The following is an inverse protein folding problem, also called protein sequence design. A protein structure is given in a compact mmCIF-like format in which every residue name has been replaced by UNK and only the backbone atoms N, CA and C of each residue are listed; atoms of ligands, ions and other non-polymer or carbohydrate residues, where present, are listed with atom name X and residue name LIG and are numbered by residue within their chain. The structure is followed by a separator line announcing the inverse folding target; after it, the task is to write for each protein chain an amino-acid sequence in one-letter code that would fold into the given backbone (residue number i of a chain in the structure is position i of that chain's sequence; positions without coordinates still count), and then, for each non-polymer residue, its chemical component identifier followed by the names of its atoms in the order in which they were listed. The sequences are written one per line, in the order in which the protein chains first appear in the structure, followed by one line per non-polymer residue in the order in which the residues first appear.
data_IF_608153837591
#
_entry.id   IF_608153837591
#
_cell.length_a   1.000
_cell.length_b   1.000
_cell.length_c   1.000
_cell.angle_alpha   90.00
_cell.angle_beta   90.00
_cell.angle_gamma   90.00
#
_symmetry.space_group_name_H-M   'P 1'
#
loop_
_entity.id
_entity.type
_entity.pdbx_description
1 polymer ?
#
# COMPACT_ATOMS: atom_id res chain seq x y z
N UNK A 1 -19.06 -27.40 5.32
CA UNK A 1 -19.14 -27.33 4.35
C UNK A 1 -20.13 -26.21 3.73
N UNK A 2 -21.50 -26.60 4.82
CA UNK A 2 -22.89 -25.98 4.60
C UNK A 2 -22.37 -24.48 4.98
N UNK A 3 -21.83 -24.19 6.06
CA UNK A 3 -21.08 -22.39 7.09
C UNK A 3 -20.55 -21.82 6.22
N UNK A 4 -19.69 -22.91 5.25
CA UNK A 4 -18.77 -21.86 4.01
C UNK A 4 -19.28 -21.23 2.79
N UNK A 5 -20.40 -22.50 2.21
CA UNK A 5 -21.36 -21.90 1.33
C UNK A 5 -21.99 -20.75 1.41
N UNK A 6 -22.67 -20.65 2.71
CA UNK A 6 -23.92 -19.60 3.22
C UNK A 6 -23.07 -18.47 3.12
N UNK A 7 -21.71 -18.61 3.98
CA UNK A 7 -20.62 -17.42 3.42
C UNK A 7 -20.55 -16.61 2.28
N UNK A 8 -20.19 -17.91 1.64
CA UNK A 8 -19.45 -17.54 0.22
C UNK A 8 -21.22 -16.26 -0.42
N UNK A 9 -22.30 -17.20 -0.43
CA UNK A 9 -23.15 -16.38 -0.62
C UNK A 9 -23.45 -15.04 -0.11
N UNK A 10 -23.49 -14.80 1.09
CA UNK A 10 -23.58 -13.51 2.09
C UNK A 10 -22.68 -12.96 1.38
N UNK A 11 -21.39 -13.19 1.10
CA UNK A 11 -20.20 -12.42 0.53
C UNK A 11 -21.01 -11.74 -1.01
N UNK A 12 -20.79 -12.62 -1.58
CA UNK A 12 -21.44 -12.30 -2.80
C UNK A 12 -22.50 -11.32 -2.85
N UNK A 13 -23.44 -11.53 -2.25
CA UNK A 13 -24.85 -10.87 -2.30
C UNK A 13 -24.29 -8.91 -1.42
N UNK A 14 -23.62 -8.98 -0.98
CA UNK A 14 -23.22 -7.78 0.39
C UNK A 14 -21.96 -7.19 -0.91
N UNK A 15 -21.43 -7.70 -1.78
CA UNK A 15 -20.45 -7.47 -2.64
C UNK A 15 -21.94 -6.56 -3.61
N UNK A 16 -22.65 -7.69 -4.60
CA UNK A 16 -23.05 -7.32 -5.52
C UNK A 16 -24.25 -5.99 -5.31
N UNK A 17 -24.82 -5.89 -4.17
CA UNK A 17 -25.58 -4.70 -3.24
C UNK A 17 -24.28 -3.42 -3.00
N UNK A 18 -23.35 -3.20 -2.87
CA UNK A 18 -22.01 -2.45 -2.64
C UNK A 18 -22.17 -1.63 -4.05
N UNK A 19 -22.24 -2.81 -5.34
CA UNK A 19 -21.79 -2.29 -6.63
C UNK A 19 -22.98 -1.79 -7.28
N UNK A 20 -24.18 -2.18 -6.94
CA UNK A 20 -25.47 -1.77 -7.72
C UNK A 20 -26.13 -0.86 -6.86
N UNK A 21 -25.95 -0.69 -5.30
CA UNK A 21 -26.55 0.62 -4.73
C UNK A 21 -25.44 1.61 -3.75
N UNK A 22 -24.34 1.45 -3.90
CA UNK A 22 -23.27 1.95 -3.18
C UNK A 22 -23.28 1.64 -1.82
N UNK A 23 -22.21 2.53 -0.98
CA UNK A 23 -21.87 1.64 0.24
C UNK A 23 -22.52 3.62 1.10
N UNK A 24 -23.38 3.31 2.03
CA UNK A 24 -23.77 4.36 2.70
C UNK A 24 -22.83 5.10 3.33
N UNK A 25 -22.83 6.83 3.17
CA UNK A 25 -21.56 7.50 3.34
C UNK A 25 -20.11 7.48 2.85
N UNK A 26 -20.26 6.77 2.14
CA UNK A 26 -19.32 6.78 0.81
C UNK A 26 -19.32 7.16 -0.72
N UNK A 27 -20.10 6.06 -1.20
CA UNK A 27 -20.34 6.45 -2.17
C UNK A 27 -21.45 5.77 -2.69
N UNK A 28 -22.27 6.71 -3.89
CA UNK A 28 -23.73 6.05 -4.78
C UNK A 28 -22.89 6.28 -6.28
N UNK A 29 -23.57 4.88 -6.97
CA UNK A 29 -23.88 5.11 -8.63
C UNK A 29 -24.13 5.96 -8.94
N UNK A 30 -23.99 6.47 -9.84
CA UNK A 30 -24.31 7.28 -11.04
C UNK A 30 -25.62 7.15 -11.27
N UNK A 31 -26.68 8.02 -11.74
CA UNK A 31 -27.66 7.93 -12.13
C UNK A 31 -27.68 6.86 -14.02
N UNK A 32 -26.99 7.63 -14.23
CA UNK A 32 -26.02 7.48 -16.26
C UNK A 32 -25.17 6.73 -16.13
N UNK A 33 -24.94 5.54 -17.18
CA UNK A 33 -23.95 5.19 -17.32
C UNK A 33 -22.57 5.34 -17.67
N UNK A 34 -21.16 5.68 -17.30
CA UNK A 34 -20.27 6.59 -17.49
C UNK A 34 -20.12 5.64 -19.44
N UNK A 35 -20.41 4.78 -19.67
CA UNK A 35 -20.15 4.01 -20.91
C UNK A 35 -21.04 5.17 -22.09
N UNK A 36 -22.42 5.69 -21.60
CA UNK A 36 -23.26 6.27 -22.20
C UNK A 36 -23.26 8.33 -22.78
N UNK A 37 -21.85 8.31 -21.57
CA UNK A 37 -21.51 9.80 -21.32
C UNK A 37 -20.38 10.05 -22.26
N UNK A 38 -20.60 10.89 -22.83
CA UNK A 38 -19.36 11.00 -24.18
C UNK A 38 -18.43 11.93 -24.14
N UNK A 39 -19.09 12.99 -23.37
CA UNK A 39 -17.93 14.14 -22.50
C UNK A 39 -18.80 14.86 -21.53
N UNK A 40 -17.85 14.51 -20.21
CA UNK A 40 -18.06 15.14 -19.24
C UNK A 40 -16.94 15.72 -18.05
N UNK A 41 -17.02 16.43 -16.97
CA UNK A 41 -16.00 16.95 -16.27
C UNK A 41 -14.79 15.64 -15.85
N UNK A 42 -14.06 15.77 -15.66
CA UNK A 42 -13.28 14.47 -14.99
C UNK A 42 -13.60 14.36 -13.35
N UNK A 43 -14.30 15.09 -13.02
CA UNK A 43 -14.85 15.20 -11.29
C UNK A 43 -16.20 14.12 -11.37
N UNK A 44 -16.53 13.78 -12.79
CA UNK A 44 -17.98 13.60 -13.15
C UNK A 44 -17.73 12.17 -14.18
N UNK A 45 -16.92 11.75 -14.37
CA UNK A 45 -16.43 10.62 -15.55
C UNK A 45 -15.91 9.33 -14.65
N UNK A 46 -16.95 8.85 -13.53
CA UNK A 46 -16.30 7.42 -12.66
C UNK A 46 -18.05 6.93 -12.45
N UNK A 47 -17.89 5.54 -11.94
CA UNK A 47 -18.86 4.56 -11.83
C UNK A 47 -19.64 5.25 -10.64
N UNK A 48 -18.84 5.72 -9.62
CA UNK A 48 -19.61 6.65 -8.55
C UNK A 48 -19.53 7.79 -7.87
N UNK A 49 -20.25 8.45 -7.82
CA UNK A 49 -19.87 9.96 -6.77
C UNK A 49 -19.75 9.53 -5.39
N UNK A 50 -18.61 10.04 -4.78
CA UNK A 50 -17.62 10.02 -3.45
C UNK A 50 -18.17 11.19 -2.84
N UNK A 51 -19.25 12.18 -3.02
CA UNK A 51 -19.69 13.20 -2.58
C UNK A 51 -20.04 12.40 -0.57
N UNK A 52 -20.57 11.53 -1.08
CA UNK A 52 -20.83 11.33 0.81
C UNK A 52 -19.77 10.81 1.64
N UNK A 53 -18.43 10.24 0.75
CA UNK A 53 -16.97 10.68 1.75
C UNK A 53 -16.67 12.27 2.06
N UNK A 54 -17.37 12.98 2.00
CA UNK A 54 -16.27 14.14 1.83
C UNK A 54 -17.09 14.29 3.25
N UNK A 55 -18.28 14.41 3.59
CA UNK A 55 -19.26 14.90 4.18
C UNK A 55 -18.82 13.67 5.69
N UNK A 56 -18.72 12.41 5.23
CA UNK A 56 -18.25 11.38 6.69
C UNK A 56 -16.71 11.71 7.22
N UNK A 57 -16.01 12.47 6.25
CA UNK A 57 -14.61 12.85 6.50
C UNK A 57 -14.89 14.21 7.63
N UNK A 58 -15.79 14.86 7.01
CA UNK A 58 -15.69 16.12 7.84
C UNK A 58 -16.38 15.79 9.07
N UNK A 59 -17.22 15.00 9.47
CA UNK A 59 -17.64 14.39 10.50
C UNK A 59 -16.80 13.82 11.53
N UNK A 60 -15.80 12.80 11.12
CA UNK A 60 -15.09 11.67 12.04
C UNK A 60 -13.81 12.21 11.97
N UNK A 61 -13.26 13.40 11.16
CA UNK A 61 -11.87 13.79 11.25
C UNK A 61 -11.61 14.55 12.02
N UNK A 62 -10.42 15.09 12.74
CA UNK A 62 -10.39 16.38 13.19
C UNK A 62 -9.41 16.53 12.50
N UNK A 63 -9.30 17.23 11.71
CA UNK A 63 -8.90 18.23 10.55
C UNK A 63 -7.59 19.27 11.50
N UNK A 64 -8.23 19.68 12.32
CA UNK A 64 -7.73 20.64 13.38
C UNK A 64 -6.09 19.61 14.22
N UNK A 65 -6.45 18.40 14.65
CA UNK A 65 -5.48 17.61 14.58
C UNK A 65 -4.65 17.26 14.45
N UNK A 66 -5.29 17.27 13.10
CA UNK A 66 -4.16 16.41 12.15
C UNK A 66 -2.93 17.57 11.76
N UNK A 67 -3.49 18.79 11.30
CA UNK A 67 -2.43 20.41 10.87
C UNK A 67 -1.97 20.54 12.36
N UNK A 68 -2.15 20.07 13.66
CA UNK A 68 -1.27 19.99 14.55
C UNK A 68 0.05 19.86 14.56
N UNK A 69 0.23 19.02 13.60
CA UNK A 69 1.99 18.22 13.53
C UNK A 69 2.49 17.56 14.15
N UNK A 70 1.69 17.12 15.30
CA UNK A 70 2.30 16.05 16.46
C UNK A 70 2.23 14.83 15.66
N UNK A 71 1.77 14.47 14.87
CA UNK A 71 1.85 13.15 14.20
C UNK A 71 2.28 13.44 12.62
N UNK A 72 3.36 13.45 11.63
CA UNK A 72 3.19 13.36 10.09
C UNK A 72 2.46 12.43 9.93
N UNK A 73 1.24 12.75 8.94
CA UNK A 73 0.80 12.35 7.99
C UNK A 73 1.28 12.61 6.81
N UNK A 74 1.16 11.47 5.69
CA UNK A 74 1.53 11.85 4.45
C UNK A 74 0.82 11.34 3.77
N UNK A 75 0.06 11.85 2.65
CA UNK A 75 -1.40 11.00 1.66
C UNK A 75 -0.74 10.65 -0.10
N UNK A 76 -0.78 10.04 -0.74
CA UNK A 76 -0.04 9.73 -1.84
C UNK A 76 -1.21 9.84 -2.60
N UNK A 77 -0.93 10.72 -3.93
CA UNK A 77 -2.25 10.54 -4.61
C UNK A 77 -1.35 10.93 -6.32
N UNK A 78 -2.25 10.45 -7.09
CA UNK A 78 -1.52 10.25 -9.08
C UNK A 78 -2.00 12.01 -9.09
N UNK A 79 -0.94 12.28 -9.59
CA UNK A 79 -1.35 13.67 -10.62
C UNK A 79 -1.42 13.02 -12.18
N UNK A 80 -3.15 13.72 -12.52
CA UNK A 80 -3.37 13.27 -13.74
C UNK A 80 -2.57 13.41 -14.94
N UNK A 81 -1.86 14.73 -14.75
CA UNK A 81 -1.52 15.68 -15.70
C UNK A 81 -0.30 15.01 -15.85
N UNK A 82 0.78 14.78 -14.97
CA UNK A 82 1.64 14.06 -14.91
C UNK A 82 2.17 12.68 -15.00
N UNK A 83 1.13 11.91 -14.20
CA UNK A 83 1.57 10.66 -13.92
C UNK A 83 2.11 10.37 -12.80
N UNK A 84 2.72 11.18 -12.14
CA UNK A 84 3.76 11.15 -11.29
C UNK A 84 2.49 10.63 -9.67
N UNK A 85 3.43 10.21 -8.76
CA UNK A 85 2.91 10.15 -7.63
C UNK A 85 3.51 11.56 -6.78
N UNK A 86 2.86 11.88 -6.08
CA UNK A 86 2.48 13.17 -5.33
C UNK A 86 2.25 13.37 -3.60
N UNK A 87 2.77 13.53 -2.87
CA UNK A 87 2.60 13.35 -1.34
C UNK A 87 1.98 14.61 -0.81
N UNK A 88 0.71 14.73 -0.10
CA UNK A 88 0.26 15.45 0.35
C UNK A 88 0.58 15.66 2.13
N UNK A 89 1.38 16.34 2.42
CA UNK A 89 2.14 16.12 3.65
C UNK A 89 1.83 17.23 4.67
N UNK A 90 1.32 16.69 6.03
CA UNK A 90 0.65 17.96 7.07
C UNK A 90 2.05 18.83 7.51
N UNK A 91 3.54 18.32 7.21
CA UNK A 91 4.24 19.45 7.66
C UNK A 91 4.92 20.10 6.76
N UNK A 92 3.97 20.35 5.39
CA UNK A 92 4.97 21.12 4.69
C UNK A 92 3.24 21.77 3.75
N UNK A 93 2.37 21.29 3.65
CA UNK A 93 1.18 21.81 3.55
C UNK A 93 -0.23 21.58 5.00
N UNK A 94 -0.99 22.47 5.04
CA UNK A 94 -2.70 22.48 5.60
C UNK A 94 -3.45 21.00 4.74
N UNK A 95 -3.63 19.80 5.60
CA UNK A 95 -4.65 18.91 5.36
C UNK A 95 -5.90 19.07 5.10
N UNK A 96 -7.07 18.75 4.48
CA UNK A 96 -7.90 18.84 4.61
C UNK A 96 -8.57 17.42 3.90
N UNK A 97 -9.94 17.68 3.74
CA UNK A 97 -10.79 16.06 3.78
C UNK A 97 -10.89 15.58 1.68
N UNK A 98 -10.50 16.56 1.48
CA UNK A 98 -10.27 16.53 -0.12
C UNK A 98 -8.53 16.04 -0.40
N UNK A 99 -7.95 16.15 0.32
CA UNK A 99 -6.58 15.11 -0.09
C UNK A 99 -6.87 13.76 0.63
N UNK A 100 -7.42 13.54 1.22
CA UNK A 100 -7.91 12.05 1.59
C UNK A 100 -8.71 11.77 0.32
N UNK A 101 -9.92 12.43 0.14
CA UNK A 101 -10.31 11.74 -1.06
C UNK A 101 -9.81 11.74 -2.17
N UNK A 102 -8.73 12.52 -2.73
CA UNK A 102 -7.90 12.70 -3.60
C UNK A 102 -7.36 11.36 -3.87
N UNK A 103 -6.34 10.76 -2.36
CA UNK A 103 -5.65 9.61 -2.15
C UNK A 103 -6.32 8.10 -2.13
N UNK A 104 -7.67 8.34 -2.20
CA UNK A 104 -8.59 7.44 -2.41
C UNK A 104 -9.65 7.04 -4.15
N UNK A 105 -9.41 8.12 -4.44
CA UNK A 105 -9.82 8.49 -5.42
C UNK A 105 -9.53 7.47 -7.14
N UNK A 106 -9.70 5.77 -6.60
CA UNK A 106 -9.27 4.76 -7.59
C UNK A 106 -9.93 4.60 -9.20
N UNK A 107 -10.21 5.02 -9.81
CA UNK A 107 -10.60 4.88 -11.16
C UNK A 107 -10.45 3.35 -11.80
N UNK A 108 -11.57 3.04 -12.24
CA UNK A 108 -12.37 3.67 -12.75
C UNK A 108 -14.14 3.79 -12.08
N UNK A 109 -13.51 3.43 -11.08
CA UNK A 109 -14.48 3.35 -9.59
C UNK A 109 -15.04 4.73 -9.47
N UNK A 110 -14.02 5.38 -8.86
CA UNK A 110 -14.23 6.73 -8.43
C UNK A 110 -13.43 8.00 -8.99
N UNK A 111 -13.98 9.24 -9.04
CA UNK A 111 -14.05 9.94 -10.28
C UNK A 111 -12.57 10.82 -9.72
N UNK A 112 -11.73 11.85 -10.67
CA UNK A 112 -10.48 12.13 -10.39
C UNK A 112 -11.11 13.39 -9.11
N UNK A 113 -10.66 13.93 -8.04
CA UNK A 113 -11.12 14.80 -7.10
C UNK A 113 -9.93 16.16 -7.68
N UNK A 114 -10.54 17.13 -7.86
CA UNK A 114 -9.51 18.80 -7.47
C UNK A 114 -9.03 19.07 -6.17
N UNK A 115 -7.67 19.04 -6.35
CA UNK A 115 -6.86 19.93 -5.55
C UNK A 115 -5.80 20.79 -5.92
N UNK A 116 -6.61 22.29 -5.33
CA UNK A 116 -6.36 23.12 -5.64
C UNK A 116 -6.01 23.64 -7.18
N UNK A 117 -6.68 23.31 -7.91
CA UNK A 117 -6.76 22.97 -9.47
C UNK A 117 -6.24 22.54 -10.17
N UNK A 118 -5.80 21.12 -9.37
CA UNK A 118 -4.89 20.23 -9.88
C UNK A 118 -5.39 18.85 -9.71
N UNK A 119 -5.86 17.98 -10.80
CA UNK A 119 -6.65 16.91 -10.88
C UNK A 119 -5.64 15.43 -10.24
N UNK A 120 -6.33 15.09 -9.47
CA UNK A 120 -6.15 13.78 -8.51
C UNK A 120 -6.42 12.14 -8.99
N UNK A 121 -5.63 11.35 -8.65
CA UNK A 121 -6.52 9.84 -8.89
C UNK A 121 -5.65 9.48 -7.55
N UNK A 122 -5.58 7.78 -7.19
CA UNK A 122 -5.59 7.03 -6.18
C UNK A 122 -3.98 6.85 -6.02
N UNK A 123 -3.06 7.26 -5.31
CA UNK A 123 -2.14 7.07 -5.23
C UNK A 123 -1.56 5.68 -5.75
N UNK A 124 -2.40 4.65 -5.15
CA UNK A 124 -2.43 3.30 -5.53
C UNK A 124 -2.32 3.07 -7.43
N UNK A 125 -2.60 3.70 -8.12
CA UNK A 125 -2.52 4.12 -10.26
C UNK A 125 -1.00 3.87 -9.66
N UNK A 126 -0.22 4.26 -9.07
CA UNK A 126 1.35 4.60 -9.62
C UNK A 126 2.35 3.58 -7.59
N UNK A 127 2.23 3.67 -7.08
CA UNK A 127 2.53 3.02 -5.70
C UNK A 127 1.58 2.52 -4.66
N UNK A 128 1.15 1.51 -4.65
CA UNK A 128 0.21 1.15 -3.83
C UNK A 128 0.75 1.30 -2.29
N UNK A 129 2.32 0.97 -1.67
CA UNK A 129 3.48 0.89 -0.63
C UNK A 129 4.03 2.33 -0.83
N UNK A 130 4.17 3.14 -0.61
CA UNK A 130 4.54 4.87 -0.87
C UNK A 130 5.85 4.76 0.04
N UNK A 131 6.63 4.28 0.51
CA UNK A 131 8.16 4.12 1.24
C UNK A 131 8.41 4.76 0.92
N UNK A 132 8.75 5.53 -0.06
CA UNK A 132 9.65 6.91 -0.18
C UNK A 132 9.51 8.11 0.36
N UNK A 133 8.16 8.32 0.44
CA UNK A 133 7.55 8.91 1.99
C UNK A 133 7.77 9.43 3.32
N UNK A 134 8.63 8.05 3.60
CA UNK A 134 9.60 7.56 4.69
C UNK A 134 10.93 7.67 4.90
N UNK A 135 11.77 7.16 3.87
CA UNK A 135 12.38 6.67 4.08
C UNK A 135 13.65 8.04 3.21
N UNK A 136 13.04 9.01 2.73
CA UNK A 136 13.65 9.71 2.43
C UNK A 136 13.70 10.87 2.94
N UNK A 137 12.97 11.21 4.31
CA UNK A 137 13.17 11.91 5.04
C UNK A 137 14.54 11.99 6.14
N UNK A 138 15.04 12.62 6.06
CA UNK A 138 16.52 13.02 6.45
C UNK A 138 16.42 12.86 7.85
N UNK A 139 15.81 13.41 8.74
CA UNK A 139 15.35 13.52 10.47
C UNK A 139 15.66 12.39 11.26
N UNK A 140 15.40 11.19 10.50
CA UNK A 140 15.96 9.86 11.50
C UNK A 140 17.26 8.65 11.35
N UNK A 141 18.17 8.82 11.97
CA UNK A 141 18.85 7.82 11.90
C UNK A 141 19.06 6.28 12.27
N UNK A 142 17.27 6.24 13.07
CA UNK A 142 16.75 4.73 12.89
C UNK A 142 15.30 4.61 12.60
N UNK A 143 15.10 3.86 11.82
CA UNK A 143 13.18 3.65 11.74
C UNK A 143 13.41 2.53 11.82
N UNK A 144 11.77 2.14 12.43
CA UNK A 144 11.52 0.96 12.50
C UNK A 144 9.94 1.33 11.73
N UNK A 145 9.29 0.70 10.56
CA UNK A 145 8.11 0.51 9.72
C UNK A 145 7.26 -0.48 9.51
N UNK A 146 6.31 0.10 10.17
CA UNK A 146 5.28 -1.06 9.39
C UNK A 146 4.91 -0.87 8.00
N UNK A 147 4.69 -1.98 7.68
CA UNK A 147 4.27 -1.99 6.34
C UNK A 147 3.35 -3.16 5.78
N UNK A 148 1.87 -2.58 5.45
CA UNK A 148 0.52 -3.29 5.82
C UNK A 148 0.35 -3.36 3.95
N UNK A 149 0.55 -4.70 3.70
CA UNK A 149 0.28 -5.15 2.44
C UNK A 149 -1.05 -6.21 2.29
N UNK A 150 -1.90 -5.49 1.55
CA UNK A 150 -3.61 -6.28 1.44
C UNK A 150 -3.28 -7.22 -0.11
N UNK A 151 -2.30 -7.14 -0.46
CA UNK A 151 -2.28 -8.27 -1.92
C UNK A 151 -1.57 -9.51 -2.00
N UNK A 152 -1.92 -10.01 -2.31
CA UNK A 152 -1.55 -11.74 -1.86
C UNK A 152 -0.72 -11.95 -3.60
N UNK A 153 0.56 -12.21 -3.66
CA UNK A 153 1.25 -12.95 -4.91
C UNK A 153 0.71 -14.05 -5.72
N UNK A 154 0.67 -15.16 -3.87
CA UNK A 154 0.34 -16.73 -4.47
C UNK A 154 -1.23 -16.92 -4.42
N UNK A 155 -1.12 -17.62 -5.24
CA UNK A 155 -3.10 -18.02 -5.59
C UNK A 155 -3.29 -19.09 -6.15
N UNK A 156 -4.34 -19.87 -6.30
CA UNK A 156 -4.50 -20.84 -7.51
C UNK A 156 -5.01 -20.41 -8.75
N UNK A 157 -4.70 -21.45 -9.94
CA UNK A 157 -5.50 -21.10 -11.17
C UNK A 157 -6.75 -20.28 -11.32
N UNK A 158 -7.51 -19.29 -11.65
CA UNK A 158 -8.29 -18.86 -11.75
C UNK A 158 -9.14 -19.18 -12.55
N UNK A 159 -10.49 -20.30 -12.20
CA UNK A 159 -11.49 -20.38 -13.25
C UNK A 159 -12.52 -20.04 -13.83
N UNK A 160 -13.00 -18.84 -13.56
CA UNK A 160 -13.73 -18.11 -14.01
C UNK A 160 -13.16 -16.58 -14.41
N UNK A 161 -14.03 -16.03 -15.45
CA UNK A 161 -13.40 -14.71 -15.78
C UNK A 161 -13.45 -13.51 -14.58
N UNK A 162 -14.26 -13.71 -13.83
CA UNK A 162 -14.33 -12.46 -12.54
C UNK A 162 -12.42 -13.11 -11.51
N UNK A 163 -13.21 -14.28 -11.44
CA UNK A 163 -11.07 -15.09 -10.44
C UNK A 163 -10.49 -14.58 -11.62
N UNK A 164 -10.09 -14.55 -12.99
CA UNK A 164 -9.27 -14.19 -13.68
C UNK A 164 -8.37 -12.61 -13.76
N UNK A 165 -9.77 -11.76 -13.65
CA UNK A 165 -9.93 -10.16 -13.36
C UNK A 165 -9.40 -9.62 -11.72
N UNK A 166 -10.01 -10.64 -11.11
CA UNK A 166 -9.13 -10.49 -9.51
C UNK A 166 -7.52 -10.89 -9.62
N UNK A 167 -7.36 -12.26 -9.99
CA UNK A 167 -5.87 -12.77 -9.71
C UNK A 167 -5.04 -11.70 -10.30
N UNK A 168 -5.02 -10.77 -11.80
CA UNK A 168 -4.53 -9.97 -12.51
C UNK A 168 -4.19 -9.16 -11.23
N UNK A 169 -5.35 -8.34 -10.89
CA UNK A 169 -5.62 -7.02 -10.08
C UNK A 169 -4.63 -7.44 -8.66
N UNK A 170 -4.30 -9.13 -8.23
CA UNK A 170 -3.80 -9.34 -6.87
C UNK A 170 -2.15 -9.54 -7.53
N UNK A 171 -1.93 -10.25 -9.00
CA UNK A 171 -0.56 -9.54 -9.01
C UNK A 171 0.37 -8.75 -9.12
N UNK A 172 -0.31 -7.81 -10.37
CA UNK A 172 -0.56 -6.54 -9.82
C UNK A 172 -0.01 -5.25 -9.09
N UNK A 173 -0.91 -5.40 -7.81
CA UNK A 173 -0.75 -4.69 -7.09
C UNK A 173 0.63 -5.26 -5.68
N UNK A 174 0.52 -6.47 -5.62
CA UNK A 174 1.61 -7.59 -4.54
C UNK A 174 3.13 -7.36 -5.33
N UNK A 175 3.22 -7.99 -6.77
CA UNK A 175 4.42 -7.52 -7.22
C UNK A 175 4.74 -6.08 -7.24
N UNK A 176 4.46 -5.11 -7.82
CA UNK A 176 4.87 -3.68 -6.53
C UNK A 176 5.20 -3.25 -6.00
N UNK A 177 4.66 -3.95 -4.61
CA UNK A 177 4.97 -4.05 -3.44
C UNK A 177 6.17 -4.24 -3.44
N UNK A 178 6.66 -5.72 -3.17
CA UNK A 178 7.77 -6.34 -3.33
C UNK A 178 8.81 -5.87 -4.06
N UNK A 179 8.75 -5.74 -5.25
CA UNK A 179 9.88 -4.80 -5.90
C UNK A 179 9.78 -3.35 -5.17
N UNK A 180 9.42 -2.74 -4.58
CA UNK A 180 9.66 -1.33 -3.93
C UNK A 180 10.02 -1.50 -2.56
N UNK A 181 9.73 -2.78 -1.81
CA UNK A 181 10.72 -3.09 -0.55
C UNK A 181 11.75 -3.20 -1.11
N UNK A 182 12.62 -4.43 -2.20
CA UNK A 182 13.67 -4.66 -2.69
C UNK A 182 14.29 -3.34 -2.81
N UNK A 183 13.74 -2.72 -4.01
CA UNK A 183 14.59 -1.20 -3.66
C UNK A 183 14.86 -0.17 -3.33
N UNK A 184 14.17 0.17 -2.44
CA UNK A 184 13.92 0.48 -0.89
C UNK A 184 15.53 0.15 0.00
N UNK A 185 15.04 -0.88 0.26
CA UNK A 185 16.12 -1.67 0.85
C UNK A 185 17.49 -2.04 -0.01
N UNK A 186 17.49 -2.18 -1.25
CA UNK A 186 19.16 -2.30 -1.60
C UNK A 186 19.18 -0.74 -1.57
N UNK A 187 18.57 0.05 -1.89
CA UNK A 187 19.39 2.38 -2.13
C UNK A 187 19.68 2.27 -0.42
N UNK A 188 19.05 1.71 0.28
CA UNK A 188 19.80 1.90 1.75
C UNK A 188 20.68 1.04 2.25
N UNK A 189 21.00 -0.01 1.64
CA UNK A 189 22.14 -0.98 1.71
C UNK A 189 23.09 -0.21 1.23
N UNK A 190 22.99 -0.06 -0.29
CA UNK A 190 24.09 0.89 -0.88
C UNK A 190 24.99 1.66 -0.52
N UNK A 191 23.71 2.62 0.38
CA UNK A 191 24.11 4.10 0.40
C UNK A 191 24.97 4.00 1.76
N UNK A 192 24.53 2.84 2.94
CA UNK A 192 25.09 2.49 3.97
C UNK A 192 26.65 1.90 3.54
N UNK A 193 26.81 0.81 2.69
CA UNK A 193 28.30 0.19 2.08
C UNK A 193 29.09 1.56 1.69
N UNK A 194 28.72 2.41 0.92
CA UNK A 194 29.48 3.89 0.47
C UNK A 194 29.63 4.34 1.51
N UNK A 195 28.68 4.46 2.76
CA UNK A 195 29.87 5.27 4.00
C UNK A 195 30.50 4.84 4.26
N UNK A 196 30.55 3.62 4.55
CA UNK A 196 31.80 2.43 5.25
C UNK A 196 32.45 2.60 4.53
N UNK A 197 32.67 2.52 3.12
CA UNK A 197 33.67 2.49 2.27
C UNK A 197 34.55 3.93 2.45
N UNK A 198 34.08 5.13 2.33
CA UNK A 198 34.28 6.58 2.77
C UNK A 198 34.53 6.69 3.81
N UNK A 199 34.53 6.23 5.15
CA UNK A 199 35.31 5.95 5.98
C UNK A 199 36.17 4.91 6.41
N UNK A 200 36.64 3.83 5.27
CA UNK A 200 37.74 3.35 5.69
C UNK A 200 38.81 4.11 4.52
N UNK A 201 38.84 5.33 3.78
CA UNK A 201 39.41 5.82 3.50
C UNK A 201 39.64 5.22 1.78
N UNK A 202 38.92 4.91 0.91
CA UNK A 202 38.89 3.90 0.02
C UNK A 202 38.86 5.40 -0.99
N UNK A 203 40.05 5.39 -2.06
CA UNK A 203 40.43 6.65 -3.10
C UNK A 203 39.36 6.27 -4.00
N UNK A 204 39.00 5.78 -4.46
CA UNK A 204 37.90 5.44 -5.85
C UNK A 204 36.48 5.98 -5.17
N UNK A 205 36.14 5.63 -4.00
CA UNK A 205 35.08 6.35 -3.62
C UNK A 205 34.88 7.44 -2.81
N UNK A 206 36.04 8.52 -2.31
CA UNK A 206 36.12 9.16 -1.82
C UNK A 206 35.80 10.14 -2.63
N UNK A 207 36.29 9.83 -4.24
CA UNK A 207 35.73 10.87 -5.60
C UNK A 207 34.41 10.94 -6.03
N UNK A 208 33.98 10.27 -5.24
CA UNK A 208 31.98 9.97 -5.52
C UNK A 208 31.50 11.52 -4.73
N UNK A 209 30.18 12.06 -5.03
CA UNK A 209 29.93 13.26 -4.62
C UNK A 209 28.76 12.88 -3.34
N UNK A 210 29.51 13.66 -1.66
CA UNK A 210 28.19 13.33 -1.19
C UNK A 210 27.04 13.49 -1.34
N UNK A 211 26.21 12.85 -1.28
CA UNK A 211 24.90 12.16 -1.05
C UNK A 211 24.33 12.86 0.05
N UNK A 212 23.79 13.38 0.02
CA UNK A 212 22.45 13.97 0.99
C UNK A 212 21.78 12.54 1.85
N UNK A 213 21.64 11.62 1.08
CA UNK A 213 20.96 10.72 1.45
C UNK A 213 22.47 9.39 2.26
N UNK A 214 23.36 9.64 2.30
CA UNK A 214 24.53 9.17 3.15
C UNK A 214 25.01 9.42 4.48
N UNK A 215 23.53 9.53 4.87
CA UNK A 215 23.75 10.01 6.80
C UNK A 215 23.67 8.61 6.80
N UNK A 216 24.14 8.24 8.17
CA UNK A 216 24.05 6.79 9.26
C UNK A 216 22.46 6.28 9.03
N UNK A 217 22.32 5.72 8.36
CA UNK A 217 20.68 5.17 9.00
C UNK A 217 20.31 3.76 8.58
N UNK A 218 19.97 3.51 9.96
CA UNK A 218 19.45 1.83 10.13
C UNK A 218 17.72 1.57 9.68
N UNK A 219 17.42 0.78 9.07
CA UNK A 219 15.74 1.01 8.56
C UNK A 219 15.23 -1.33 8.81
N UNK A 220 14.46 -0.66 9.44
CA UNK A 220 13.51 -2.20 9.67
C UNK A 220 12.23 -1.76 8.80
N UNK A 221 12.12 -3.04 8.34
CA UNK A 221 10.74 -3.08 7.43
C UNK A 221 10.05 -4.04 8.06
N UNK A 222 9.09 -3.90 8.67
CA UNK A 222 8.13 -4.99 8.85
C UNK A 222 7.23 -5.08 8.27
N UNK A 223 7.55 -6.05 7.23
CA UNK A 223 6.39 -6.67 5.69
C UNK A 223 5.24 -7.07 6.93
N UNK A 224 3.53 -7.06 6.95
CA UNK A 224 2.83 -7.37 7.21
C UNK A 224 2.01 -7.67 5.49
N UNK A 225 1.87 -8.85 5.80
CA UNK A 225 1.54 -9.74 4.16
C UNK A 225 -0.22 -10.56 4.60
N UNK A 226 -1.20 -9.59 4.26
CA UNK A 226 -2.48 -9.94 4.47
C UNK A 226 -2.83 -11.35 3.67
N UNK A 227 -3.55 -12.51 4.56
CA UNK A 227 -4.00 -13.64 3.14
C UNK A 227 -5.07 -13.75 3.59
N UNK A 228 -6.10 -14.06 2.47
CA UNK A 228 -7.51 -14.23 2.98
C UNK A 228 -7.72 -15.51 3.07
N UNK A 229 -8.60 -15.68 3.46
CA UNK A 229 -9.55 -16.63 3.90
C UNK A 229 -9.89 -17.17 2.35
N UNK A 230 -10.22 -18.50 2.56
CA UNK A 230 -10.75 -19.53 1.40
C UNK A 230 -12.22 -19.08 0.94
N UNK A 231 -12.40 -18.55 1.73
CA UNK A 231 -14.35 -17.97 1.33
C UNK A 231 -14.39 -16.33 0.87
N UNK A 232 -12.82 -15.96 0.80
CA UNK A 232 -12.72 -14.81 -0.03
C UNK A 232 -13.16 -14.78 -1.52
N UNK A 233 -14.32 -13.75 -2.08
CA UNK A 233 -14.73 -14.00 -3.21
C UNK A 233 -13.91 -12.61 -4.37
N UNK A 234 -13.70 -12.97 -5.61
CA UNK A 234 -13.52 -11.82 -6.47
C UNK A 234 -14.15 -10.53 -5.88
N UNK A 235 -13.56 -9.49 -6.24
CA UNK A 235 -13.27 -8.18 -5.70
C UNK A 235 -14.02 -7.96 -4.34
N UNK A 236 -13.40 -8.93 -3.76
CA UNK A 236 -13.58 -8.84 -2.15
C UNK A 236 -12.95 -7.29 -1.05
N UNK A 237 -12.63 -6.43 -2.17
CA UNK A 237 -12.22 -4.89 -2.08
C UNK A 237 -13.71 -4.24 -1.81
N UNK A 238 -14.58 -4.37 -2.92
CA UNK A 238 -15.82 -3.71 -2.40
C UNK A 238 -17.02 -4.46 -1.90
N UNK A 239 -16.47 -5.52 -1.09
CA UNK A 239 -17.49 -6.26 -0.03
C UNK A 239 -17.30 -5.79 1.72
N UNK A 240 -18.43 -5.13 1.93
CA UNK A 240 -18.37 -4.33 3.36
C UNK A 240 -19.01 -5.03 4.29
N UNK A 241 -19.39 -6.19 4.02
CA UNK A 241 -20.16 -6.87 5.13
C UNK A 241 -19.26 -6.96 6.68
N UNK A 242 -20.34 -7.12 7.53
CA UNK A 242 -19.63 -6.80 9.26
C UNK A 242 -18.92 -7.84 9.24
N UNK A 243 -19.32 -9.30 9.34
CA UNK A 243 -17.86 -10.80 9.07
C UNK A 243 -17.05 -10.32 8.46
N UNK A 244 -16.73 -9.79 7.07
CA UNK A 244 -16.19 -9.74 6.27
C UNK A 244 -14.79 -8.89 7.20
N UNK A 245 -15.57 -7.79 7.64
CA UNK A 245 -14.79 -6.72 8.30
C UNK A 245 -14.08 -6.91 9.40
N UNK A 246 -15.17 -7.71 9.81
CA UNK A 246 -14.66 -8.44 11.68
C UNK A 246 -13.31 -9.44 11.50
N UNK A 247 -13.72 -10.38 10.24
CA UNK A 247 -12.33 -11.26 9.85
C UNK A 247 -11.43 -11.05 9.52
N UNK A 248 -11.18 -9.64 8.66
CA UNK A 248 -10.18 -9.20 8.51
C UNK A 248 -9.34 -8.37 9.25
N UNK A 249 -9.85 -7.50 10.64
CA UNK A 249 -9.84 -7.09 11.62
C UNK A 249 -8.73 -7.96 12.47
N UNK A 250 -9.73 -9.11 12.90
CA UNK A 250 -9.09 -9.96 13.77
C UNK A 250 -7.51 -11.19 12.96
N UNK A 251 -7.85 -11.09 11.80
CA UNK A 251 -6.37 -11.55 11.12
C UNK A 251 -5.17 -10.35 11.35
N UNK A 252 -5.71 -8.78 11.02
CA UNK A 252 -4.26 -7.84 10.86
C UNK A 252 -4.22 -7.83 12.47
N UNK A 253 -5.03 -8.20 13.37
CA UNK A 253 -4.76 -7.93 14.64
C UNK A 253 -3.97 -8.98 15.17
N UNK A 254 -3.86 -10.23 14.59
CA UNK A 254 -3.05 -11.41 14.94
C UNK A 254 -1.79 -11.64 14.35
N UNK A 255 -1.92 -10.75 13.38
CA UNK A 255 -0.57 -10.82 12.34
C UNK A 255 0.53 -9.86 13.44
N UNK A 256 -0.06 -8.15 13.31
CA UNK A 256 0.33 -7.75 14.38
C UNK A 256 1.60 -8.16 15.45
N UNK A 257 0.24 -8.81 16.35
CA UNK A 257 0.77 -9.23 17.51
C UNK A 257 1.58 -10.06 17.62
N UNK A 258 2.08 -10.86 16.34
CA UNK A 258 2.83 -12.28 16.31
C UNK A 258 4.35 -10.85 15.94
N UNK A 259 4.31 -10.21 15.21
CA UNK A 259 5.29 -9.31 15.07
C UNK A 259 5.90 -8.44 15.70
N UNK A 260 4.61 -7.70 17.19
CA UNK A 260 5.60 -7.41 18.46
C UNK A 260 5.70 -8.10 18.94
N UNK A 261 5.55 -9.53 18.94
CA UNK A 261 5.77 -10.69 19.90
C UNK A 261 6.93 -11.30 19.65
N UNK A 262 7.35 -11.51 18.77
CA UNK A 262 8.66 -11.69 18.11
C UNK A 262 9.59 -10.66 17.95
N UNK A 263 9.01 -9.65 17.96
CA UNK A 263 10.23 -8.11 17.95
C UNK A 263 11.75 -8.46 17.19
N UNK A 264 11.19 -9.05 15.87
CA UNK A 264 13.01 -9.30 15.21
C UNK A 264 13.72 -8.06 15.34
N UNK A 265 13.34 -6.49 15.19
CA UNK A 265 14.24 -5.64 15.00
C UNK A 265 14.88 -5.14 16.39
N UNK A 266 14.39 -6.04 17.40
CA UNK A 266 15.48 -6.00 18.58
C UNK A 266 15.97 -6.82 19.07
N UNK A 267 16.15 -8.10 18.95
CA UNK A 267 16.75 -9.42 18.73
C UNK A 267 17.94 -9.41 17.86
N UNK A 268 17.63 -9.07 16.68
CA UNK A 268 18.31 -9.36 15.74
C UNK A 268 19.37 -8.24 15.70
N UNK A 269 20.55 -8.55 15.60
CA UNK A 269 21.83 -7.54 14.95
C UNK A 269 21.59 -7.50 13.68
N UNK A 270 21.57 -6.00 13.05
CA UNK A 270 21.91 -6.06 11.75
C UNK A 270 23.37 -6.37 11.64
N UNK A 271 23.80 -6.43 10.52
CA UNK A 271 25.18 -7.07 9.74
C UNK A 271 25.67 -5.71 9.71
N UNK A 272 27.02 -5.28 10.02
CA UNK A 272 27.54 -4.19 10.02
C UNK A 272 27.73 -3.63 8.71
N UNK A 273 27.91 -4.74 7.52
CA UNK A 273 27.10 -4.12 5.67
C UNK A 273 26.30 -3.79 5.23
N UNK A 274 24.97 -4.02 6.21
CA UNK A 274 23.53 -3.10 5.80
C UNK A 274 23.23 -2.24 6.60
N UNK A 275 22.56 -1.37 6.24
CA UNK A 275 21.42 -0.22 6.46
C UNK A 275 20.32 -0.67 6.44
N UNK A 276 19.66 -1.50 5.62
CA UNK A 276 18.14 -1.97 5.94
C UNK A 276 18.50 -4.03 6.21
N UNK A 277 17.02 -4.35 7.16
CA UNK A 277 16.36 -5.35 7.46
C UNK A 277 14.98 -5.37 6.65
N UNK A 278 14.50 -6.75 6.19
CA UNK A 278 12.94 -6.72 5.61
C UNK A 278 12.71 -7.89 6.94
N UNK A 279 11.46 -7.78 7.75
CA UNK A 279 10.89 -8.96 8.45
C UNK A 279 9.51 -8.79 7.87
N UNK A 280 9.11 -10.43 7.43
CA UNK A 280 8.52 -10.66 6.68
C UNK A 280 7.35 -11.27 7.56
N UNK A 281 5.69 -10.86 7.90
CA UNK A 281 5.23 -11.12 8.93
C UNK A 281 4.08 -11.85 7.76
N UNK A 282 3.66 -12.66 8.15
CA UNK A 282 2.44 -13.70 7.18
C UNK A 282 1.91 -14.93 8.17
N UNK A 283 0.56 -14.73 8.27
CA UNK A 283 0.09 -15.91 8.68
C UNK A 283 0.14 -16.11 9.97
N UNK A 284 0.60 -14.81 11.18
CA UNK A 284 1.56 -14.88 12.35
C UNK A 284 2.48 -15.78 12.56
N UNK A 285 3.00 -15.87 11.12
CA UNK A 285 4.33 -16.50 11.78
C UNK A 285 5.76 -15.42 10.90
N UNK A 286 6.98 -15.42 11.62
CA UNK A 286 8.05 -13.99 11.70
C UNK A 286 9.03 -14.75 11.07
N UNK A 287 9.58 -13.90 9.39
CA UNK A 287 10.95 -14.20 9.04
C UNK A 287 11.20 -12.80 8.64
N UNK A 288 12.88 -12.80 8.80
CA UNK A 288 14.08 -12.05 8.61
C UNK A 288 14.43 -12.58 7.41
N UNK A 289 14.69 -11.65 5.95
CA UNK A 289 15.51 -12.03 4.85
C UNK A 289 16.44 -10.61 5.27
N UNK A 290 18.08 -10.84 5.06
CA UNK A 290 19.04 -9.94 4.97
C UNK A 290 19.39 -9.44 3.57
N UNK A 291 19.18 -10.36 2.72
CA UNK A 291 18.71 -9.71 1.48
C UNK A 291 17.70 -9.25 0.53
N UNK A 292 17.83 -8.50 -0.77
CA UNK A 292 16.93 -8.14 -1.77
C UNK A 292 16.54 -10.26 -2.26
N UNK A 293 15.58 -10.14 -2.75
CA UNK A 293 15.35 -11.37 -3.43
C UNK A 293 15.71 -11.14 -5.01
N UNK A 294 17.20 -11.17 -5.40
CA UNK A 294 17.90 -11.11 -6.00
C UNK A 294 17.11 -12.92 -6.52
N UNK A 295 16.11 -12.50 -8.00
CA UNK A 295 15.70 -14.21 -7.95
C UNK A 295 17.09 -15.04 -8.73
N UNK A 296 16.87 -15.86 -8.12
CA UNK A 296 17.93 -17.04 -8.81
C UNK A 296 17.18 -17.88 -9.42
N UNK A 297 17.23 -17.15 -10.53
CA UNK A 297 16.63 -18.31 -12.28
C UNK A 297 17.87 -19.20 -12.11
N UNK A 298 17.93 -20.66 -10.99
CA UNK A 298 18.76 -21.76 -11.12
C UNK A 298 17.72 -23.04 -10.61
N UNK A 299 16.29 -22.99 -11.80
CA UNK A 299 16.14 -24.42 -11.96
C UNK A 299 16.39 -24.78 -13.41
N UNK A 300 17.54 -25.21 -13.31
CA UNK A 300 18.13 -25.93 -14.92
C UNK A 300 17.13 -27.41 -15.33
N UNK A 301 16.09 -27.73 -15.57
CA UNK A 301 15.49 -29.03 -15.94
C UNK A 301 16.85 -30.08 -15.78
N UNK A 302 16.54 -31.11 -14.75
CA UNK A 302 16.87 -32.17 -14.87
C UNK A 302 16.54 -32.59 -16.29
N UNK A 303 17.88 -33.22 -16.62
CA UNK A 303 17.66 -33.94 -18.61
C UNK A 303 17.31 -35.33 -17.75
N UNK A 304 15.96 -35.84 -18.30
CA UNK A 304 15.77 -37.12 -18.59
C UNK A 304 15.59 -37.58 -20.17
#
# INVERSE_FOLDING_TARGET
MAFTAWQTWHNIASNAEALLFGQPNFFTPRPISPFLVTRAAPQEVSFYDTTPLLFTLRRFADFSLINSRQIRLSLGATNLATGNLEFFDNHRQTIGPEHVLASGSLPPGFPATDVEGKLYWDGGCVSNTPLDAVVDDPGHPRMLVFLIDLWNPAGPPPETINAVLWRAKQIQYASRTAHHIDAVATKVNLRHAMRLLKAAGVAEVAAVPDDPGLTERRLDIVHIVYRPSADQIPNSDAEFSRSSIAARREAGYRDMRAALAAAPWQHQEMPVHLGALVHRVELAKVSTRPEPNLHTTTDKPAAA
#
